data_IF_440930244542
#
_entry.id   IF_440930244542
#
_cell.length_a   1.000
_cell.length_b   1.000
_cell.length_c   1.000
_cell.angle_alpha   90.00
_cell.angle_beta   90.00
_cell.angle_gamma   90.00
#
_symmetry.space_group_name_H-M   'P 1'
#
loop_
_entity.id
_entity.type
_entity.pdbx_description
1 polymer ?
#
# COMPACT_ATOMS: atom_id res chain seq x y z
N UNK A 1 9.37 -27.69 -11.15
CA UNK A 1 10.00 -27.51 -9.43
C UNK A 1 8.69 -26.79 -8.81
N UNK A 2 8.08 -27.05 -7.84
CA UNK A 2 7.08 -25.81 -7.03
C UNK A 2 7.69 -25.04 -6.29
N UNK A 3 6.93 -24.12 -6.55
CA UNK A 3 8.02 -22.68 -5.60
C UNK A 3 7.94 -23.21 -4.19
N UNK A 4 9.50 -22.57 -3.88
CA UNK A 4 9.59 -23.18 -2.15
C UNK A 4 8.54 -23.03 -0.68
N UNK A 5 7.70 -21.48 -1.25
CA UNK A 5 7.15 -20.91 -0.43
C UNK A 5 5.67 -20.56 -0.64
N UNK A 6 5.14 -21.77 -1.87
CA UNK A 6 4.00 -21.58 -2.16
C UNK A 6 3.14 -23.42 -1.90
N UNK A 7 2.36 -24.00 -1.72
CA UNK A 7 1.62 -25.01 -1.68
C UNK A 7 1.17 -25.15 -3.84
N UNK A 8 1.23 -26.29 -3.96
CA UNK A 8 1.03 -26.56 -4.82
C UNK A 8 -0.76 -26.28 -5.49
N UNK A 9 -1.08 -25.62 -6.34
CA UNK A 9 -2.35 -25.92 -6.51
C UNK A 9 -3.46 -24.39 -6.11
N UNK A 10 -2.46 -23.68 -5.24
CA UNK A 10 -3.52 -22.69 -4.98
C UNK A 10 -3.00 -21.41 -6.07
N UNK A 11 -3.86 -20.42 -6.60
CA UNK A 11 -3.85 -18.88 -6.71
C UNK A 11 -3.61 -18.00 -5.64
N UNK A 12 -2.96 -17.05 -5.76
CA UNK A 12 -2.04 -16.18 -4.66
C UNK A 12 -2.40 -14.71 -5.02
N UNK A 13 -2.68 -13.73 -4.99
CA UNK A 13 -2.61 -12.37 -4.76
C UNK A 13 -1.24 -12.22 -4.69
N UNK A 14 -0.81 -11.74 -5.46
CA UNK A 14 0.98 -11.41 -5.39
C UNK A 14 0.79 -9.52 -5.50
N UNK A 15 0.47 -8.99 -6.50
CA UNK A 15 0.69 -7.54 -6.63
C UNK A 15 -0.33 -6.79 -6.98
N UNK A 16 -0.46 -6.06 -7.19
CA UNK A 16 -1.45 -4.41 -7.79
C UNK A 16 -0.87 -3.32 -8.68
N UNK A 17 -0.91 -3.68 -10.10
CA UNK A 17 -0.64 -2.67 -11.07
C UNK A 17 -1.90 -1.53 -10.93
N UNK A 18 -0.79 -0.17 -11.03
CA UNK A 18 -1.56 1.17 -10.99
C UNK A 18 -0.88 2.03 -12.11
N UNK A 19 -1.32 2.62 -13.02
CA UNK A 19 -1.01 3.39 -14.30
C UNK A 19 -0.60 4.65 -13.64
N UNK A 20 0.61 5.41 -13.89
CA UNK A 20 0.80 6.98 -12.96
C UNK A 20 1.24 7.96 -14.09
N UNK A 21 0.84 9.09 -13.99
CA UNK A 21 1.33 10.31 -14.60
C UNK A 21 3.07 10.00 -14.53
N UNK A 22 3.36 10.25 -16.13
CA UNK A 22 5.20 10.09 -16.22
C UNK A 22 6.07 10.83 -15.01
N UNK A 23 5.53 12.14 -15.18
CA UNK A 23 6.18 13.07 -14.31
C UNK A 23 6.05 12.65 -12.31
N UNK A 24 5.24 12.02 -12.24
CA UNK A 24 4.95 11.20 -10.66
C UNK A 24 6.09 10.21 -10.50
N UNK A 25 7.02 9.28 -11.64
CA UNK A 25 8.13 8.28 -11.95
C UNK A 25 9.18 9.24 -11.97
N UNK A 26 9.47 10.37 -11.65
CA UNK A 26 10.79 11.22 -12.03
C UNK A 26 11.32 10.98 -10.51
N UNK A 27 12.82 11.13 -10.19
CA UNK A 27 13.75 11.02 -9.03
C UNK A 27 13.18 11.18 -8.20
N UNK A 28 12.84 12.41 -8.12
CA UNK A 28 12.11 13.25 -6.94
C UNK A 28 10.88 12.60 -6.56
N UNK A 29 9.96 12.16 -7.38
CA UNK A 29 8.56 12.07 -6.80
C UNK A 29 9.17 10.07 -6.20
N UNK A 30 9.70 9.59 -7.23
CA UNK A 30 9.99 8.17 -6.54
C UNK A 30 10.87 7.79 -5.45
N UNK A 31 11.86 8.87 -4.57
CA UNK A 31 12.32 9.27 -3.52
C UNK A 31 11.01 9.65 -2.75
N UNK A 32 10.59 10.58 -3.10
CA UNK A 32 9.28 10.42 -2.35
C UNK A 32 8.56 9.68 -1.77
N UNK A 33 8.15 8.97 -3.16
CA UNK A 33 6.81 7.49 -2.98
C UNK A 33 7.84 6.50 -1.82
N UNK A 34 8.81 6.22 -2.60
CA UNK A 34 10.09 5.20 -1.66
C UNK A 34 10.10 5.58 0.27
N UNK A 35 10.53 6.89 0.16
CA UNK A 35 10.29 7.60 1.65
C UNK A 35 8.86 7.24 2.55
N UNK A 36 7.93 7.95 1.97
CA UNK A 36 6.51 7.26 2.43
C UNK A 36 6.02 5.92 2.74
N UNK A 37 6.13 5.13 1.47
CA UNK A 37 5.84 3.87 1.37
C UNK A 37 7.16 2.85 2.56
N UNK A 38 8.03 3.21 2.81
CA UNK A 38 9.12 2.68 3.55
C UNK A 38 8.69 3.07 4.99
N UNK A 39 8.51 4.17 5.12
CA UNK A 39 8.59 4.67 6.58
C UNK A 39 6.92 4.19 7.40
N UNK A 40 6.21 4.36 6.30
CA UNK A 40 5.10 4.30 7.20
C UNK A 40 4.16 2.90 6.95
N UNK A 41 4.52 1.73 6.16
CA UNK A 41 4.23 0.67 5.45
C UNK A 41 5.85 0.10 5.83
N UNK A 42 6.94 0.18 5.84
CA UNK A 42 7.70 -0.49 5.44
C UNK A 42 8.00 -1.38 4.12
N UNK A 43 7.77 -0.70 3.01
CA UNK A 43 8.11 -0.99 1.62
C UNK A 43 9.15 -0.77 1.52
N UNK A 44 9.72 -1.79 0.28
CA UNK A 44 11.10 -1.93 0.28
C UNK A 44 11.37 -1.64 -1.58
N UNK A 45 11.78 -0.57 -1.94
CA UNK A 45 12.14 -0.29 -3.74
C UNK A 45 12.90 -1.94 -4.08
N UNK A 46 12.33 -2.62 -4.80
CA UNK A 46 13.23 -3.40 -6.32
C UNK A 46 13.90 -2.58 -7.08
N UNK A 47 15.09 -2.17 -6.93
CA UNK A 47 15.78 -1.12 -8.07
C UNK A 47 15.99 -2.14 -9.30
N UNK A 48 16.60 -3.19 -9.21
CA UNK A 48 16.42 -3.91 -10.41
C UNK A 48 15.45 -4.34 -11.30
N UNK A 49 13.92 -3.58 -11.17
CA UNK A 49 12.41 -3.62 -11.30
C UNK A 49 12.38 -2.17 -11.72
N UNK A 50 12.77 -1.42 -10.93
CA UNK A 50 12.48 0.05 -11.44
C UNK A 50 13.56 0.33 -12.40
N UNK A 51 12.65 1.55 -13.12
CA UNK A 51 13.34 2.25 -14.22
C UNK A 51 12.32 3.89 -14.32
N UNK A 52 13.34 4.71 -14.79
CA UNK A 52 13.31 5.94 -14.31
C UNK A 52 12.47 6.22 -15.23
N UNK A 53 11.12 7.22 -14.93
CA UNK A 53 9.86 7.89 -15.45
C UNK A 53 9.02 6.68 -16.45
N UNK A 54 9.93 5.65 -15.83
CA UNK A 54 8.84 4.32 -16.43
C UNK A 54 7.97 3.32 -15.53
N UNK A 55 8.46 3.00 -14.60
CA UNK A 55 8.09 2.37 -13.57
C UNK A 55 8.87 2.32 -12.18
N UNK A 56 7.74 1.81 -11.31
CA UNK A 56 8.49 1.67 -9.53
C UNK A 56 8.26 0.86 -9.41
N UNK A 57 8.95 0.19 -8.40
CA UNK A 57 8.67 -1.34 -7.88
C UNK A 57 8.59 -1.57 -6.38
N UNK A 58 7.70 -1.77 -5.34
CA UNK A 58 7.83 -1.88 -4.08
C UNK A 58 7.66 -2.67 -3.63
N UNK A 59 8.16 -3.63 -3.16
CA UNK A 59 7.84 -4.45 -1.95
C UNK A 59 7.06 -4.52 -0.63
N UNK A 60 6.14 -5.32 -0.95
CA UNK A 60 5.58 -5.02 0.95
C UNK A 60 5.99 -5.64 1.89
N UNK A 61 5.92 -7.40 1.51
CA UNK A 61 6.53 -8.19 2.19
C UNK A 61 7.75 -8.84 1.62
N UNK A 62 7.74 -9.37 0.61
CA UNK A 62 8.70 -10.47 0.11
C UNK A 62 8.59 -10.09 -1.45
N UNK A 63 9.66 -9.74 -2.24
CA UNK A 63 9.86 -9.54 -3.43
C UNK A 63 8.80 -10.31 -4.41
N UNK A 64 8.11 -10.94 -3.91
CA UNK A 64 6.67 -11.46 -4.83
C UNK A 64 5.69 -10.94 -4.40
N UNK A 65 5.37 -9.82 -3.21
CA UNK A 65 4.35 -8.86 -3.16
C UNK A 65 4.59 -8.06 -3.48
N UNK A 66 4.28 -7.02 -4.39
CA UNK A 66 4.61 -5.70 -4.43
C UNK A 66 3.52 -4.70 -5.41
N UNK A 67 3.56 -3.34 -4.96
CA UNK A 67 3.03 -2.40 -5.82
C UNK A 67 3.87 -2.23 -6.77
N UNK A 68 3.25 -2.25 -8.42
CA UNK A 68 3.89 -2.12 -9.36
C UNK A 68 3.18 -0.63 -10.12
N UNK A 69 3.69 0.17 -10.15
CA UNK A 69 3.66 1.66 -10.51
C UNK A 69 3.96 1.34 -11.69
N UNK A 70 3.54 2.22 -13.00
CA UNK A 70 3.80 2.09 -14.34
C UNK A 70 3.52 3.13 -15.09
N UNK A 71 4.17 3.99 -15.73
CA UNK A 71 4.10 5.62 -16.37
C UNK A 71 3.18 5.30 -17.40
N UNK A 72 2.34 6.17 -17.52
CA UNK A 72 0.81 5.97 -18.71
C UNK A 72 0.21 7.04 -18.96
N UNK A 73 0.91 8.32 -20.31
CA UNK A 73 0.42 9.44 -20.84
C UNK A 73 -1.41 9.82 -20.06
N UNK A 74 -1.76 8.34 -20.22
CA UNK A 74 -3.35 8.14 -19.26
C UNK A 74 -3.76 7.30 -18.20
N UNK A 75 -2.92 7.84 -17.22
CA UNK A 75 -3.10 7.01 -15.88
C UNK A 75 -4.72 7.10 -14.86
N UNK A 76 -4.31 5.87 -14.21
CA UNK A 76 -5.39 5.65 -13.61
C UNK A 76 -6.06 6.58 -12.88
N UNK A 77 -7.60 6.35 -13.55
CA UNK A 77 -8.42 7.73 -12.43
C UNK A 77 -9.40 6.71 -11.45
N UNK A 78 -9.59 6.98 -10.41
CA UNK A 78 -10.60 6.39 -9.89
C UNK A 78 -11.64 7.20 -8.40
N UNK A 79 -12.65 6.94 -8.13
CA UNK A 79 -13.21 7.44 -6.78
C UNK A 79 -12.06 7.24 -5.79
N UNK A 80 -12.27 8.19 -4.67
CA UNK A 80 -11.57 8.46 -3.38
C UNK A 80 -11.31 7.24 -2.52
N UNK A 81 -12.38 6.76 -2.30
CA UNK A 81 -12.66 5.33 -1.28
C UNK A 81 -12.07 4.15 -2.48
N UNK A 82 -11.82 4.12 -3.86
CA UNK A 82 -11.32 3.18 -3.86
C UNK A 82 -9.85 2.23 -3.53
N UNK A 83 -9.93 1.40 -3.16
CA UNK A 83 -8.52 0.75 -2.54
C UNK A 83 -8.26 -0.53 -2.51
N UNK A 84 -6.94 -0.95 -2.05
CA UNK A 84 -6.55 -2.19 -2.04
C UNK A 84 -6.02 -2.63 -0.75
N UNK A 85 -6.20 -3.75 -0.02
CA UNK A 85 -5.99 -4.05 1.66
C UNK A 85 -4.61 -4.63 1.81
N UNK A 86 -4.39 -4.28 2.67
CA UNK A 86 -3.25 -5.14 3.91
C UNK A 86 -4.19 -5.80 5.20
N UNK A 87 -3.37 -6.84 5.72
CA UNK A 87 -3.95 -7.54 7.25
C UNK A 87 -3.00 -7.07 7.89
N UNK A 88 -3.28 -6.57 8.91
CA UNK A 88 -2.19 -7.12 10.56
C UNK A 88 -2.99 -7.88 11.66
N UNK A 89 -1.73 -7.85 12.11
CA UNK A 89 -1.90 -9.34 13.30
C UNK A 89 -3.01 -8.67 14.68
N UNK A 90 -2.64 -7.43 15.08
CA UNK A 90 -2.96 -6.63 15.96
C UNK A 90 -3.48 -5.13 15.57
N UNK A 91 -4.31 -4.94 17.18
CA UNK A 91 -4.40 -3.50 16.60
C UNK A 91 -3.29 -2.66 17.44
N UNK A 92 -2.45 -2.50 18.01
CA UNK A 92 -1.29 -2.29 18.09
C UNK A 92 0.09 -1.85 16.85
N UNK A 93 -0.35 -2.85 15.99
CA UNK A 93 0.33 -2.93 14.45
C UNK A 93 -0.38 -1.73 13.69
N UNK A 94 -2.19 -2.22 13.41
CA UNK A 94 -2.89 -1.21 12.77
C UNK A 94 -2.82 0.59 13.55
N UNK A 95 -2.59 0.89 14.81
CA UNK A 95 -2.35 2.05 15.36
C UNK A 95 -1.54 2.42 14.97
N UNK A 96 -0.18 1.53 15.08
CA UNK A 96 1.35 1.83 14.05
C UNK A 96 1.20 2.26 13.14
N UNK A 97 0.36 2.18 11.98
CA UNK A 97 0.22 2.38 10.85
C UNK A 97 -0.08 3.86 10.64
N UNK A 98 -0.99 3.81 11.43
CA UNK A 98 -2.00 5.32 11.53
C UNK A 98 -1.07 5.98 12.21
N UNK A 99 -0.62 6.19 12.91
CA UNK A 99 -0.11 6.65 13.85
C UNK A 99 1.45 7.27 12.94
N UNK A 100 2.47 6.35 12.17
CA UNK A 100 3.09 6.96 11.32
C UNK A 100 2.65 7.70 10.44
N UNK A 101 1.91 7.33 9.62
CA UNK A 101 1.16 8.24 8.64
C UNK A 101 0.44 9.63 9.19
N UNK A 102 -0.05 9.84 10.78
CA UNK A 102 -0.23 11.25 10.89
C UNK A 102 0.95 11.76 11.15
N UNK A 103 1.88 11.03 11.73
CA UNK A 103 3.47 12.05 11.84
C UNK A 103 4.20 12.07 10.35
N UNK A 104 3.92 11.52 9.37
CA UNK A 104 4.17 12.20 7.98
C UNK A 104 2.86 13.03 7.22
N UNK A 105 2.32 12.96 7.43
CA UNK A 105 1.31 14.24 7.16
C UNK A 105 1.71 15.69 7.54
N UNK A 106 2.10 15.57 8.82
CA UNK A 106 2.55 17.11 9.50
C UNK A 106 3.85 17.36 9.11
N UNK A 107 4.74 17.00 7.92
CA UNK A 107 5.59 17.61 6.90
C UNK A 107 5.48 17.00 5.76
N UNK A 108 4.12 16.64 5.26
CA UNK A 108 4.07 16.43 4.18
C UNK A 108 2.51 16.58 3.47
N UNK A 109 1.93 17.14 3.44
CA UNK A 109 0.36 17.61 3.39
C UNK A 109 -0.88 16.89 2.25
N UNK A 110 0.51 16.37 1.51
CA UNK A 110 -0.32 15.16 0.34
C UNK A 110 -0.40 13.90 0.93
N UNK A 111 -0.26 13.33 2.17
CA UNK A 111 -0.82 12.59 2.92
C UNK A 111 -2.20 12.84 2.83
N UNK A 112 -3.19 11.59 2.60
CA UNK A 112 -4.68 11.58 2.48
C UNK A 112 -5.10 11.03 3.67
N UNK A 113 -5.55 10.79 4.43
CA UNK A 113 -5.96 9.73 5.77
C UNK A 113 -7.38 10.01 5.77
N UNK A 114 -7.80 8.63 6.00
CA UNK A 114 -9.35 8.21 6.75
C UNK A 114 -9.02 7.80 7.87
N UNK A 115 -9.43 8.40 9.30
CA UNK A 115 -8.65 7.62 10.77
C UNK A 115 -9.15 6.21 10.47
N UNK A 116 -8.93 5.21 12.16
CA UNK A 116 -8.80 4.34 12.33
C UNK A 116 -11.09 4.33 12.52
N UNK A 117 -11.81 3.33 12.07
CA UNK A 117 -13.09 3.15 12.01
C UNK A 117 -13.07 1.90 11.72
N UNK A 118 -14.75 1.29 12.43
CA UNK A 118 -15.03 -0.46 13.38
C UNK A 118 -16.30 -0.13 12.19
N UNK A 119 -16.06 -1.41 11.42
CA UNK A 119 -17.34 -2.16 11.08
C UNK A 119 -17.48 -3.07 12.00
N UNK A 120 -18.90 -3.13 12.74
CA UNK A 120 -19.49 -4.31 13.22
C UNK A 120 -19.80 -5.35 12.83
N UNK A 121 -19.71 -6.56 11.91
CA UNK A 121 -20.23 -7.43 11.69
C UNK A 121 -21.18 -9.21 12.08
N UNK A 122 -21.33 -8.55 13.82
CA UNK A 122 -21.71 -9.50 14.67
C UNK A 122 -20.96 -10.30 14.96
N UNK A 123 -19.78 -11.49 14.18
CA UNK A 123 -19.29 -12.38 13.95
C UNK A 123 -18.07 -11.81 14.12
N UNK A 124 -17.13 -10.56 13.67
CA UNK A 124 -16.12 -10.19 13.59
C UNK A 124 -16.36 -8.70 13.87
N UNK A 125 -15.66 -7.75 14.22
CA UNK A 125 -15.16 -6.56 14.15
C UNK A 125 -14.09 -6.03 13.10
N UNK A 126 -14.68 -5.16 12.12
CA UNK A 126 -13.08 -4.61 11.24
C UNK A 126 -13.09 -3.60 11.72
N UNK A 127 -11.90 -3.19 11.94
CA UNK A 127 -10.93 -1.98 12.50
C UNK A 127 -9.84 -1.28 10.90
N UNK A 128 -10.36 -0.67 10.58
CA UNK A 128 -9.53 -0.52 9.24
C UNK A 128 -9.26 1.39 9.31
N UNK A 129 -7.80 1.64 8.76
CA UNK A 129 -7.55 3.02 8.15
C UNK A 129 -6.54 3.05 7.02
N UNK A 130 -7.30 3.91 6.25
CA UNK A 130 -6.95 4.44 4.73
C UNK A 130 -6.03 5.08 4.71
N UNK A 131 -5.07 5.38 4.04
CA UNK A 131 -4.01 5.94 3.81
C UNK A 131 -3.67 5.94 2.08
N UNK A 132 -3.26 7.14 1.34
CA UNK A 132 -2.99 7.47 0.20
C UNK A 132 -1.87 8.68 0.18
N UNK A 133 -0.71 8.02 -0.56
CA UNK A 133 0.00 9.38 -0.50
C UNK A 133 0.76 9.06 -2.23
N UNK A 134 0.30 9.76 -3.05
CA UNK A 134 0.94 10.19 -4.95
C UNK A 134 0.03 9.04 -5.11
N UNK A 135 -0.52 7.86 -5.26
CA UNK A 135 -1.23 7.04 -5.44
C UNK A 135 -2.57 7.36 -5.84
N UNK A 136 -3.34 6.32 -6.92
CA UNK A 136 -4.79 6.82 -7.67
C UNK A 136 -5.45 6.16 -6.39
N UNK A 137 -5.03 4.93 -5.79
CA UNK A 137 -5.46 4.39 -4.68
C UNK A 137 -5.47 4.22 -3.44
N UNK A 138 -6.59 4.12 -3.14
CA UNK A 138 -6.03 4.34 -0.96
C UNK A 138 -5.32 3.00 -0.81
N UNK A 139 -4.44 2.82 0.40
CA UNK A 139 -4.36 1.71 0.97
C UNK A 139 -5.24 1.27 1.94
N UNK A 140 -6.02 0.50 1.95
CA UNK A 140 -6.66 -0.31 3.33
C UNK A 140 -5.29 -0.55 4.24
N UNK A 141 -5.58 -0.94 5.64
CA UNK A 141 -5.23 -1.77 6.47
C UNK A 141 -5.81 -2.14 8.07
N UNK A 142 -6.46 -3.44 7.79
CA UNK A 142 -7.15 -3.85 8.85
C UNK A 142 -6.54 -4.89 9.44
N UNK A 143 -7.33 -4.68 10.81
CA UNK A 143 -7.30 -5.84 11.74
C UNK A 143 -8.57 -6.02 12.24
N UNK A 144 -8.79 -7.87 12.35
CA UNK A 144 -9.83 -8.22 12.21
C UNK A 144 -9.83 -8.98 14.25
N UNK A 145 -10.78 -8.28 14.85
CA UNK A 145 -11.49 -8.32 16.02
C UNK A 145 -12.34 -9.69 16.09
N UNK A 146 -11.66 -10.73 16.33
CA UNK A 146 -13.11 -12.08 16.84
C UNK A 146 -13.24 -11.77 18.09
N UNK A 147 -14.79 -11.46 18.43
CA UNK A 147 -15.20 -12.04 19.70
C UNK A 147 -14.88 -13.05 20.19
N UNK A 148 -14.32 -13.19 21.30
CA UNK A 148 -13.82 -15.11 21.84
C UNK A 148 -15.20 -15.54 22.75
#
# INVERSE_FOLDING_TARGET
MAHPYYPSGNLRFNHVAMSMDPGLLDATHRAALCDFWGEVFGFEELEVMTEDRKRLVLACVHWDQFLFLIADPDPMRCPRMDHFGFSVGSREELQGVRDRAVAYRERDDRVDLVDIAVDDQEVVRIHSVYVRFLLPMMAEVQWWEFPG
#
